data_IF_048635737349
#
_entry.id   IF_048635737349
#
_cell.length_a   1.000
_cell.length_b   1.000
_cell.length_c   1.000
_cell.angle_alpha   90.00
_cell.angle_beta   90.00
_cell.angle_gamma   90.00
#
_symmetry.space_group_name_H-M   'P 1'
#
loop_
_entity.id
_entity.type
_entity.pdbx_description
1 polymer ?
#
# COMPACT_ATOMS: atom_id res chain seq x y z
N UNK A 1 -5.04 15.15 13.29
CA UNK A 1 -4.65 13.47 12.35
C UNK A 1 -5.94 12.59 12.77
N UNK A 2 -6.84 12.17 11.43
CA UNK A 2 -7.58 11.66 11.14
C UNK A 2 -7.34 10.20 11.81
N UNK A 3 -8.18 9.45 12.40
CA UNK A 3 -7.96 7.92 13.15
C UNK A 3 -8.10 7.29 11.78
N UNK A 4 -7.90 7.07 11.13
CA UNK A 4 -8.00 6.19 10.05
C UNK A 4 -9.02 4.81 10.41
N UNK A 5 -8.68 4.04 11.81
CA UNK A 5 -8.92 2.90 12.50
C UNK A 5 -10.33 3.20 12.90
N UNK A 6 -10.95 4.20 12.95
CA UNK A 6 -12.27 4.06 13.21
C UNK A 6 -13.39 3.69 12.60
N UNK A 7 -13.17 3.13 11.34
CA UNK A 7 -13.51 2.62 9.97
C UNK A 7 -13.65 2.81 9.01
N UNK A 8 -14.45 2.42 8.07
CA UNK A 8 -14.02 2.06 6.55
C UNK A 8 -14.54 3.39 6.30
N UNK A 9 -15.62 4.60 6.72
CA UNK A 9 -15.91 5.87 6.30
C UNK A 9 -14.78 7.17 6.37
N UNK A 10 -13.64 6.22 7.45
CA UNK A 10 -12.42 7.60 7.59
C UNK A 10 -11.35 7.11 6.77
N UNK A 11 -11.54 5.78 6.91
CA UNK A 11 -10.34 4.99 5.44
C UNK A 11 -10.52 5.70 4.03
N UNK A 12 -11.83 5.51 3.57
CA UNK A 12 -12.42 6.28 2.63
C UNK A 12 -12.12 7.87 2.50
N UNK A 13 -12.72 8.27 3.37
CA UNK A 13 -12.01 10.31 3.61
C UNK A 13 -10.21 10.58 3.50
N UNK A 14 -9.83 9.16 4.12
CA UNK A 14 -8.54 9.31 3.96
C UNK A 14 -7.30 9.00 2.84
N UNK A 15 -7.99 7.92 1.61
CA UNK A 15 -7.86 7.42 0.45
C UNK A 15 -8.10 9.14 -0.66
N UNK A 16 -9.47 9.78 -0.29
CA UNK A 16 -10.05 10.62 -1.25
C UNK A 16 -9.44 12.04 -0.76
N UNK A 17 -8.75 12.16 0.43
CA UNK A 17 -7.88 12.99 0.65
C UNK A 17 -6.24 13.09 0.31
N UNK A 18 -5.51 11.98 0.22
CA UNK A 18 -4.75 11.98 -0.37
C UNK A 18 -3.54 12.71 -1.11
N UNK A 19 -4.04 13.28 -2.07
CA UNK A 19 -3.23 14.36 -3.06
C UNK A 19 -3.20 16.34 -2.13
N UNK A 20 -4.32 16.33 -1.38
CA UNK A 20 -4.65 17.18 -0.91
C UNK A 20 -3.52 17.43 0.40
N UNK A 21 -3.26 15.58 0.93
CA UNK A 21 -2.23 15.77 2.58
C UNK A 21 -0.92 15.76 1.79
N UNK A 22 -0.59 15.04 0.25
CA UNK A 22 0.50 15.23 0.03
C UNK A 22 0.89 15.78 -1.30
N UNK A 23 1.35 16.77 -1.40
CA UNK A 23 1.63 17.64 -2.61
C UNK A 23 2.56 16.80 -3.58
N UNK A 24 3.32 15.94 -3.44
CA UNK A 24 3.80 14.85 -4.51
C UNK A 24 2.71 14.12 -5.00
N UNK A 25 1.68 13.93 -5.11
CA UNK A 25 0.45 13.03 -5.46
C UNK A 25 0.11 13.96 -6.14
N UNK A 26 0.49 14.24 -8.10
CA UNK A 26 -0.45 14.59 -8.59
C UNK A 26 -2.20 14.62 -9.02
N UNK A 27 -1.97 13.37 -9.32
CA UNK A 27 -3.35 12.56 -9.32
C UNK A 27 -3.48 11.15 -8.43
N UNK A 28 -5.11 10.95 -8.16
CA UNK A 28 -5.33 9.56 -7.37
C UNK A 28 -6.41 9.23 -8.23
N UNK A 29 -6.40 8.34 -8.67
CA UNK A 29 -7.41 6.89 -9.19
C UNK A 29 -7.64 6.03 -7.89
N UNK A 30 -7.53 6.43 -6.61
CA UNK A 30 -8.08 5.25 -5.66
C UNK A 30 -9.53 5.16 -5.53
N UNK A 31 -10.36 4.03 -5.45
CA UNK A 31 -11.70 4.06 -5.22
C UNK A 31 -11.93 2.80 -4.23
N UNK A 32 -12.14 3.15 -3.00
CA UNK A 32 -13.05 1.92 -2.40
C UNK A 32 -14.27 1.72 -2.29
N UNK A 33 -14.17 0.36 -2.80
CA UNK A 33 -15.39 -0.64 -3.00
C UNK A 33 -15.65 -1.66 -1.95
N UNK A 34 -17.12 -1.22 -1.41
CA UNK A 34 -17.36 -1.99 -0.78
C UNK A 34 -18.01 -3.14 -1.24
N UNK A 35 -17.54 -4.54 -1.16
CA UNK A 35 -17.92 -6.12 -1.50
C UNK A 35 -18.83 -6.71 -0.61
N UNK A 36 -18.65 -6.50 0.93
CA UNK A 36 -19.56 -7.15 2.00
C UNK A 36 -20.15 -6.16 2.80
N UNK A 37 -20.73 -6.65 4.15
CA UNK A 37 -21.08 -5.96 5.19
C UNK A 37 -19.75 -5.67 6.17
N UNK A 38 -19.12 -6.19 6.03
CA UNK A 38 -17.90 -5.78 6.76
C UNK A 38 -16.49 -6.21 6.10
N UNK A 39 -16.41 -5.96 4.69
CA UNK A 39 -15.06 -6.18 3.59
C UNK A 39 -15.43 -5.42 2.46
N UNK A 40 -14.39 -4.02 2.02
CA UNK A 40 -13.89 -3.54 1.15
C UNK A 40 -12.93 -4.01 0.37
N UNK A 41 -12.15 -3.20 -0.74
CA UNK A 41 -11.17 -3.27 -1.27
C UNK A 41 -10.31 -1.99 -1.96
N UNK A 42 -9.77 -1.34 -2.06
CA UNK A 42 -9.03 -0.39 -2.46
C UNK A 42 -8.05 -1.05 -4.10
N UNK A 43 -8.67 0.00 -4.66
CA UNK A 43 -7.85 -0.28 -5.93
C UNK A 43 -7.76 0.95 -6.54
N UNK A 44 -6.87 1.35 -7.62
CA UNK A 44 -6.48 2.20 -8.22
C UNK A 44 -5.12 2.49 -8.58
N UNK A 45 -4.97 4.16 -9.09
CA UNK A 45 -3.21 4.40 -8.58
C UNK A 45 -2.99 5.57 -8.31
N UNK A 46 -2.07 5.79 -7.69
CA UNK A 46 -1.22 7.06 -7.30
C UNK A 46 -0.65 7.27 -8.57
N UNK A 47 -0.51 9.04 -9.01
CA UNK A 47 0.38 9.30 -10.24
C UNK A 47 1.25 10.50 -9.31
N UNK A 48 2.38 10.52 -9.60
CA UNK A 48 3.63 11.46 -9.40
C UNK A 48 4.76 12.27 -10.48
N UNK A 49 5.07 13.32 -9.99
CA UNK A 49 6.11 13.45 -10.91
C UNK A 49 6.67 12.32 -11.63
N UNK A 50 8.08 12.88 -12.74
CA UNK A 50 9.04 11.96 -13.44
C UNK A 50 8.42 10.33 -13.87
N UNK A 51 7.02 10.44 -13.73
CA UNK A 51 6.01 9.03 -14.53
C UNK A 51 6.67 8.30 -13.50
N UNK A 52 6.57 8.68 -12.10
CA UNK A 52 6.42 7.58 -11.19
C UNK A 52 4.75 7.14 -11.02
N UNK A 53 4.68 5.68 -10.54
CA UNK A 53 3.03 5.73 -10.44
C UNK A 53 2.79 4.48 -9.35
N UNK A 54 1.95 4.28 -8.32
CA UNK A 54 1.57 3.56 -7.58
C UNK A 54 0.43 2.91 -7.78
N UNK A 55 0.48 1.43 -8.41
CA UNK A 55 -1.07 0.81 -8.67
C UNK A 55 -1.19 -0.01 -7.27
N UNK A 56 -2.07 0.54 -6.82
CA UNK A 56 -3.01 0.24 -5.10
C UNK A 56 -3.88 -1.30 -5.37
N UNK A 57 -3.50 -1.89 -5.08
CA UNK A 57 -4.90 -3.28 -4.30
C UNK A 57 -5.24 -3.37 -2.69
N UNK A 58 -5.81 -2.74 -1.94
CA UNK A 58 -5.91 -3.37 -0.72
C UNK A 58 -7.23 -4.25 -0.65
N UNK A 59 -7.06 -5.13 0.36
CA UNK A 59 -8.46 -5.39 1.41
C UNK A 59 -8.76 -5.40 2.39
N UNK A 60 -9.77 -4.58 3.05
CA UNK A 60 -9.90 -4.23 4.01
C UNK A 60 -10.95 -4.36 5.07
N UNK A 61 -10.83 -5.21 6.04
CA UNK A 61 -11.87 -6.19 6.91
C UNK A 61 -12.27 -5.20 8.56
N UNK A 62 -13.58 -5.01 8.15
CA UNK A 62 -14.02 -3.92 9.39
C UNK A 62 -15.12 -4.50 10.27
N UNK A 63 -15.48 -5.98 10.10
CA UNK A 63 -16.63 -6.43 10.73
C UNK A 63 -16.11 -5.98 12.36
N UNK A 64 -15.17 -5.54 12.97
CA UNK A 64 -14.77 -5.47 14.35
C UNK A 64 -13.16 -3.87 14.60
N UNK A 65 -13.66 -2.94 15.50
CA UNK A 65 -12.67 -1.66 15.06
C UNK A 65 -11.14 -2.23 16.15
N UNK A 66 -9.99 -2.30 15.28
CA UNK A 66 -10.17 -1.16 14.58
C UNK A 66 -10.07 -1.74 13.07
N UNK A 67 -10.19 -0.96 12.01
CA UNK A 67 -10.30 -2.08 10.46
C UNK A 67 -8.70 -2.01 10.55
N UNK A 68 -8.51 -3.38 9.49
CA UNK A 68 -7.29 -3.33 9.28
C UNK A 68 -7.11 -4.28 7.83
N UNK A 69 -6.07 -3.89 6.96
CA UNK A 69 -5.84 -4.28 5.77
C UNK A 69 -5.54 -5.86 6.01
N UNK A 70 -6.22 -6.86 5.32
CA UNK A 70 -5.84 -8.19 5.40
C UNK A 70 -5.39 -8.67 4.54
N UNK A 71 -4.95 -7.99 3.15
CA UNK A 71 -4.24 -8.54 2.19
C UNK A 71 -3.84 -6.67 1.70
N UNK A 72 -2.63 -6.77 0.86
CA UNK A 72 -2.82 -6.01 -0.33
C UNK A 72 -1.11 -6.26 -1.06
N UNK A 73 -1.59 -5.58 -2.11
CA UNK A 73 -0.61 -5.59 -3.28
C UNK A 73 -0.27 -4.01 -3.60
N UNK A 74 1.25 -3.47 -3.84
CA UNK A 74 1.77 -2.03 -3.98
C UNK A 74 2.90 -2.38 -5.00
N UNK A 75 2.44 -1.88 -6.53
CA UNK A 75 3.58 -2.11 -7.32
C UNK A 75 4.11 -0.79 -7.76
N UNK A 76 5.29 -0.23 -7.98
CA UNK A 76 5.83 0.84 -8.07
C UNK A 76 6.70 0.97 -9.47
N UNK A 77 5.97 1.87 -9.94
CA UNK A 77 6.63 1.78 -11.67
C UNK A 77 7.02 3.20 -12.24
N UNK A 78 7.85 3.37 -13.11
CA UNK A 78 8.05 4.93 -13.90
C UNK A 78 8.18 4.05 -15.33
N UNK A 79 7.29 5.10 -15.48
CA UNK A 79 6.74 4.71 -17.18
C UNK A 79 6.37 3.14 -17.56
N UNK A 80 7.34 2.53 -18.20
CA UNK A 80 6.64 1.09 -18.06
C UNK A 80 8.03 0.18 -17.19
N UNK A 81 8.44 0.49 -16.42
CA UNK A 81 9.89 -0.47 -15.53
C UNK A 81 9.09 -0.30 -14.13
N UNK A 82 8.70 -1.31 -13.64
CA UNK A 82 8.54 -2.03 -12.08
C UNK A 82 9.91 -1.58 -11.38
N UNK A 83 9.59 -0.68 -11.03
CA UNK A 83 11.00 -0.42 -9.94
C UNK A 83 10.86 -1.10 -8.65
N UNK A 84 9.95 -1.77 -8.12
CA UNK A 84 9.63 -2.76 -7.04
C UNK A 84 8.16 -3.04 -7.10
N UNK A 85 7.69 -3.96 -5.72
CA UNK A 85 6.45 -4.24 -5.66
C UNK A 85 6.18 -4.73 -3.98
N UNK A 86 5.46 -4.52 -3.21
CA UNK A 86 5.45 -4.68 -1.75
C UNK A 86 4.20 -5.93 -1.77
N UNK A 87 4.16 -6.89 -1.01
CA UNK A 87 2.79 -7.68 -1.11
C UNK A 87 2.78 -8.39 0.50
N UNK A 88 2.30 -9.08 0.87
CA UNK A 88 1.88 -9.70 2.24
C UNK A 88 1.88 -11.50 1.82
N UNK A 89 2.45 -11.93 1.01
CA UNK A 89 2.36 -13.54 0.98
C UNK A 89 3.21 -13.68 1.59
N UNK A 90 2.90 -14.96 2.67
CA UNK A 90 3.33 -15.67 3.54
C UNK A 90 4.60 -16.41 3.05
N UNK A 91 5.90 -16.16 3.20
CA UNK A 91 7.02 -16.79 3.21
C UNK A 91 7.97 -17.26 4.74
N UNK A 92 6.91 -18.04 5.45
CA UNK A 92 7.52 -18.90 6.33
C UNK A 92 9.12 -19.63 6.62
N UNK A 93 8.78 -20.45 5.49
CA UNK A 93 10.50 -20.76 5.03
C UNK A 93 11.55 -19.91 5.20
N UNK A 94 11.71 -18.59 4.78
CA UNK A 94 12.38 -17.93 4.13
C UNK A 94 13.35 -16.82 6.15
N UNK A 95 13.89 -17.52 6.60
CA UNK A 95 14.52 -17.08 7.76
C UNK A 95 14.80 -15.28 7.33
N UNK A 96 14.89 -14.64 6.34
CA UNK A 96 15.70 -13.77 6.07
C UNK A 96 14.25 -12.70 6.00
N UNK A 97 12.81 -12.94 5.70
CA UNK A 97 12.20 -12.48 5.87
C UNK A 97 11.35 -12.35 6.84
N UNK A 98 11.61 -12.79 7.91
CA UNK A 98 11.09 -13.45 9.74
C UNK A 98 10.84 -11.77 10.36
N UNK A 99 11.46 -10.79 9.91
CA UNK A 99 11.93 -9.52 10.79
C UNK A 99 10.22 -8.82 10.51
N UNK A 100 10.11 -9.19 9.65
CA UNK A 100 8.76 -8.21 8.93
C UNK A 100 7.57 -9.01 8.45
N UNK A 101 7.55 -10.76 9.11
CA UNK A 101 6.25 -11.43 8.25
C UNK A 101 4.92 -11.14 8.53
N UNK A 102 4.29 -11.24 7.39
CA UNK A 102 4.63 -12.03 6.28
C UNK A 102 5.44 -10.31 5.56
N UNK A 103 4.92 -9.38 5.77
CA UNK A 103 5.73 -7.86 5.08
C UNK A 103 6.77 -8.29 4.21
N UNK A 104 7.09 -8.29 3.42
CA UNK A 104 8.09 -8.42 2.02
C UNK A 104 8.51 -6.85 0.67
N UNK A 105 9.22 -6.53 0.52
CA UNK A 105 9.42 -5.56 -0.79
C UNK A 105 10.32 -6.68 -1.86
N UNK A 106 9.85 -6.38 -3.40
CA UNK A 106 10.61 -7.24 -4.30
C UNK A 106 11.63 -6.43 -4.89
N UNK A 107 12.53 -6.96 -5.28
CA UNK A 107 13.71 -5.53 -5.90
C UNK A 107 14.24 -5.77 -7.30
N UNK A 108 14.62 -5.42 -7.78
CA UNK A 108 15.57 -5.86 -9.07
C UNK A 108 16.90 -6.04 -8.83
N UNK A 109 17.53 -7.00 -9.55
CA UNK A 109 17.74 -7.87 -10.77
C UNK A 109 16.78 -8.86 -10.26
N UNK A 110 16.13 -9.40 -11.35
CA UNK A 110 15.18 -10.89 -10.45
C UNK A 110 14.11 -10.38 -9.88
N UNK A 111 13.41 -9.74 -9.88
CA UNK A 111 12.37 -9.18 -8.75
C UNK A 111 11.28 -9.97 -8.61
N UNK A 112 10.83 -11.06 -9.03
CA UNK A 112 10.08 -12.20 -8.65
C UNK A 112 11.06 -13.24 -7.34
N UNK A 113 11.65 -13.08 -7.33
CA UNK A 113 13.15 -13.97 -6.29
C UNK A 113 13.91 -12.76 -5.36
N UNK A 114 14.30 -11.79 -5.44
CA UNK A 114 15.02 -11.07 -4.59
C UNK A 114 13.71 -9.89 -3.80
N UNK A 115 13.78 -10.86 -2.68
CA UNK A 115 12.77 -9.97 -1.65
C UNK A 115 13.96 -9.53 -0.25
N UNK A 116 12.66 -8.28 0.46
CA UNK A 116 13.52 -7.94 0.97
C UNK A 116 12.77 -7.52 2.32
N UNK A 117 12.91 -7.27 3.92
CA UNK A 117 11.98 -7.05 4.67
C UNK A 117 11.05 -5.91 4.32
N UNK A 118 10.01 -6.07 4.54
CA UNK A 118 9.40 -4.37 4.61
C UNK A 118 8.69 -4.31 6.17
N UNK A 119 9.67 -3.08 6.78
CA UNK A 119 9.31 -2.89 8.26
C UNK A 119 8.56 -1.74 8.53
N UNK A 120 8.24 -0.89 6.97
CA UNK A 120 7.23 0.43 7.32
C UNK A 120 5.90 -0.07 6.71
N UNK A 121 5.81 -1.75 6.19
CA UNK A 121 4.17 -1.88 5.78
C UNK A 121 3.53 -2.56 7.50
N UNK A 122 2.43 -2.43 7.39
CA UNK A 122 1.12 -2.73 8.29
C UNK A 122 0.01 -3.43 7.90
N UNK A 123 -0.80 -4.18 8.21
CA UNK A 123 -1.59 -4.63 8.88
C UNK A 123 -2.42 -3.98 9.74
N UNK A 124 -2.63 -3.13 10.71
CA UNK A 124 -2.68 -2.21 11.14
C UNK A 124 -3.21 -0.73 11.39
N UNK A 125 -2.13 0.10 10.52
CA UNK A 125 -1.80 0.95 9.72
C UNK A 125 -1.98 1.18 8.41
N UNK A 126 -2.54 2.31 7.46
CA UNK A 126 -2.05 2.63 6.25
C UNK A 126 -0.58 2.71 5.72
N UNK A 127 -0.64 1.60 4.76
CA UNK A 127 0.54 2.01 4.07
C UNK A 127 1.03 2.48 3.47
N UNK A 128 0.14 3.13 2.51
CA UNK A 128 0.16 4.68 1.16
C UNK A 128 1.07 5.58 1.90
N UNK A 129 1.01 6.16 3.07
CA UNK A 129 2.06 7.28 3.84
C UNK A 129 3.54 7.02 3.52
N UNK A 130 4.20 5.58 3.59
CA UNK A 130 4.93 5.14 3.82
C UNK A 130 5.37 5.26 2.44
N UNK A 131 4.90 4.78 1.52
CA UNK A 131 4.78 4.32 0.06
C UNK A 131 4.77 5.77 -0.83
N UNK A 132 4.51 6.84 -0.23
CA UNK A 132 4.31 7.96 -0.25
C UNK A 132 5.50 8.75 -0.02
N UNK A 133 5.86 8.49 0.96
CA UNK A 133 7.38 9.53 1.48
C UNK A 133 8.59 8.34 0.79
N UNK A 134 8.60 6.99 0.47
CA UNK A 134 9.59 6.36 0.19
C UNK A 134 9.78 7.30 -1.92
N UNK A 135 8.43 7.10 -2.13
CA UNK A 135 8.46 8.33 -3.83
C UNK A 135 9.27 9.70 -3.31
N UNK A 136 8.58 10.44 -2.51
CA UNK A 136 9.24 11.37 -2.42
C UNK A 136 10.74 11.46 -1.98
N UNK A 137 11.41 10.55 -1.43
CA UNK A 137 12.72 10.27 -1.44
C UNK A 137 13.69 9.42 -2.70
N UNK A 138 12.47 9.37 -3.68
CA UNK A 138 13.24 8.58 -4.95
C UNK A 138 13.78 10.10 -6.14
N UNK A 139 13.21 11.52 -6.02
CA UNK A 139 13.82 12.62 -6.94
C UNK A 139 14.02 13.79 -5.80
#
# INVERSE_FOLDING_TARGET
MSDFSRGVQNYELFLYTLAEQYPSVERSTLVLIRIAASMARVRGELHFKNGIQIAVKERLIFDRLPLVIDAYSYEIWRGNELLCWYDSQPHPNDPSLQSTHPHHKHLPPDIKHNRVPAPEMSFTRPNLPALILEIENLG
#
